data_IF_568511830450
#
_entry.id   IF_568511830450
#
_cell.length_a   1.000
_cell.length_b   1.000
_cell.length_c   1.000
_cell.angle_alpha   90.00
_cell.angle_beta   90.00
_cell.angle_gamma   90.00
#
_symmetry.space_group_name_H-M   'P 1'
#
loop_
_entity.id
_entity.type
_entity.pdbx_description
1 polymer ?
#
# COMPACT_ATOMS: atom_id res chain seq x y z
N UNK A 1 8.29 0.89 -14.52
CA UNK A 1 9.39 1.71 -13.05
C UNK A 1 10.14 0.73 -12.47
N UNK A 2 11.33 0.86 -12.19
CA UNK A 2 12.34 0.52 -11.92
C UNK A 2 12.32 0.84 -10.54
N UNK A 3 12.40 1.56 -9.78
CA UNK A 3 12.60 2.06 -8.93
C UNK A 3 12.18 1.55 -7.20
N UNK A 4 13.01 1.44 -6.40
CA UNK A 4 12.75 1.13 -4.95
C UNK A 4 12.44 1.79 -4.54
N UNK A 5 11.37 2.05 -3.56
CA UNK A 5 11.17 3.00 -2.06
C UNK A 5 11.28 2.37 -1.27
N UNK A 6 12.13 3.46 -0.10
CA UNK A 6 11.41 3.49 1.33
C UNK A 6 10.50 2.33 1.87
N UNK A 7 10.18 1.28 2.48
CA UNK A 7 8.83 1.19 3.01
C UNK A 7 8.44 2.12 4.19
N UNK A 8 8.23 3.15 3.66
CA UNK A 8 7.52 3.68 5.29
C UNK A 8 6.73 4.93 4.21
N UNK A 9 6.03 5.99 4.82
CA UNK A 9 5.04 6.81 4.34
C UNK A 9 5.97 7.91 3.07
N UNK A 10 6.93 8.16 3.16
CA UNK A 10 7.44 8.88 2.23
C UNK A 10 7.78 7.91 1.02
N UNK A 11 8.10 7.24 0.79
CA UNK A 11 8.30 5.95 -0.06
C UNK A 11 7.31 5.46 -0.55
N UNK A 12 6.25 5.56 0.12
CA UNK A 12 4.56 4.70 -0.66
C UNK A 12 4.24 6.46 -1.07
N UNK A 13 4.37 7.86 -0.93
CA UNK A 13 4.46 9.16 -1.34
C UNK A 13 5.26 9.18 -2.82
N UNK A 14 6.03 8.59 -2.44
CA UNK A 14 7.03 9.01 -3.50
C UNK A 14 6.58 7.99 -4.88
N UNK A 15 6.36 7.02 -4.28
CA UNK A 15 5.92 5.31 -5.00
C UNK A 15 4.12 6.01 -5.98
N UNK A 16 3.70 6.67 -5.25
CA UNK A 16 2.20 6.96 -5.85
C UNK A 16 2.46 8.14 -6.40
N UNK A 17 3.53 9.21 -6.24
CA UNK A 17 3.73 10.35 -7.47
C UNK A 17 4.51 9.69 -8.60
N UNK A 18 5.20 9.23 -8.66
CA UNK A 18 5.74 8.79 -10.09
C UNK A 18 4.67 7.46 -10.75
N UNK A 19 3.43 6.64 -9.85
CA UNK A 19 2.77 6.19 -10.59
C UNK A 19 1.93 6.93 -11.44
N UNK A 20 1.74 7.78 -10.95
CA UNK A 20 0.63 8.71 -11.26
C UNK A 20 0.96 9.38 -12.46
N UNK A 21 2.27 9.73 -11.88
CA UNK A 21 2.99 10.83 -13.51
C UNK A 21 3.16 10.02 -14.53
N UNK A 22 3.11 8.25 -14.25
CA UNK A 22 3.62 7.53 -15.72
C UNK A 22 2.18 7.23 -16.54
N UNK A 23 2.20 6.96 -18.25
CA UNK A 23 1.65 6.41 -18.57
C UNK A 23 0.52 5.93 -18.57
N UNK A 24 -0.72 5.14 -19.09
CA UNK A 24 -1.77 4.10 -18.56
C UNK A 24 -1.75 3.01 -18.43
N UNK A 25 -0.61 2.21 -19.59
CA UNK A 25 0.34 1.08 -19.76
C UNK A 25 1.09 0.89 -18.70
N UNK A 26 2.36 1.72 -18.24
CA UNK A 26 2.65 1.57 -17.20
C UNK A 26 1.94 1.63 -15.90
N UNK A 27 0.58 1.96 -15.30
CA UNK A 27 -0.04 1.90 -14.55
C UNK A 27 -0.71 0.49 -14.56
N UNK A 28 -0.98 -0.20 -15.79
CA UNK A 28 -1.82 -1.11 -16.45
C UNK A 28 -1.19 -2.67 -15.76
N UNK A 29 0.33 -2.19 -15.90
CA UNK A 29 1.60 -3.40 -16.16
C UNK A 29 1.43 -3.26 -14.68
N UNK A 30 1.75 -2.40 -13.65
CA UNK A 30 1.72 -2.37 -12.00
C UNK A 30 0.51 -3.05 -11.50
N UNK A 31 -0.57 -2.57 -11.60
CA UNK A 31 -1.82 -3.53 -11.68
C UNK A 31 -1.51 -4.81 -11.74
N UNK A 32 -1.59 -5.04 -12.81
CA UNK A 32 -1.15 -6.50 -13.12
C UNK A 32 0.08 -7.34 -11.97
N UNK A 33 0.87 -6.82 -11.54
CA UNK A 33 1.65 -7.18 -11.05
C UNK A 33 1.45 -7.64 -9.81
N UNK A 34 0.49 -6.38 -9.22
CA UNK A 34 0.19 -6.60 -8.01
C UNK A 34 -0.92 -7.78 -7.70
N UNK A 35 -1.94 -7.74 -8.97
CA UNK A 35 -3.18 -9.08 -8.90
C UNK A 35 -2.39 -10.23 -8.94
N UNK A 36 -1.51 -10.62 -9.62
CA UNK A 36 -0.51 -11.80 -10.00
C UNK A 36 -0.09 -12.04 -8.85
N UNK A 37 1.01 -11.35 -8.38
CA UNK A 37 1.54 -11.40 -7.03
C UNK A 37 2.05 -10.61 -6.28
N UNK A 38 1.00 -10.25 -5.37
CA UNK A 38 1.75 -9.12 -4.41
C UNK A 38 2.95 -8.75 -3.28
N UNK A 39 2.91 -10.55 -3.01
CA UNK A 39 4.08 -11.12 -2.11
C UNK A 39 5.51 -10.72 -2.72
N UNK A 40 5.32 -10.99 -4.46
CA UNK A 40 6.87 -10.82 -5.50
C UNK A 40 6.63 -9.22 -5.53
N UNK A 41 5.42 -8.55 -5.68
CA UNK A 41 5.42 -7.01 -6.44
C UNK A 41 6.46 -6.67 -5.53
N UNK A 42 5.74 -7.18 -3.88
CA UNK A 42 6.14 -6.28 -2.67
C UNK A 42 7.74 -5.37 -2.52
N UNK A 43 8.33 -6.60 -2.50
CA UNK A 43 10.13 -6.23 -2.44
C UNK A 43 10.68 -5.81 -3.68
N UNK A 44 9.71 -6.26 -4.87
CA UNK A 44 10.97 -5.00 -6.75
C UNK A 44 10.07 -3.42 -5.92
N UNK A 45 9.54 -3.29 -5.68
CA UNK A 45 8.61 -2.14 -5.03
C UNK A 45 9.23 -1.10 -4.34
N UNK A 46 9.22 -1.80 -3.07
CA UNK A 46 10.23 -1.25 -1.43
C UNK A 46 11.07 -2.46 -1.05
N UNK A 47 11.69 -1.26 0.20
CA UNK A 47 13.00 -1.77 0.50
C UNK A 47 12.41 -1.99 1.85
N UNK A 48 12.23 -3.33 1.81
CA UNK A 48 11.84 -3.95 2.95
C UNK A 48 12.90 -4.78 3.91
N UNK A 49 12.80 -4.81 5.54
CA UNK A 49 13.80 -5.29 6.09
C UNK A 49 13.41 -6.82 5.59
N UNK A 50 14.33 -8.05 5.90
CA UNK A 50 13.58 -9.55 6.20
C UNK A 50 12.33 -9.72 7.10
N UNK A 51 12.66 -9.19 8.30
CA UNK A 51 11.37 -9.31 9.35
C UNK A 51 10.22 -8.37 8.64
N UNK A 52 10.49 -7.45 8.21
CA UNK A 52 8.78 -6.96 7.41
C UNK A 52 8.43 -7.83 6.05
N UNK A 53 9.41 -8.33 5.38
CA UNK A 53 8.98 -9.34 4.35
C UNK A 53 8.13 -10.43 4.87
N UNK A 54 8.89 -10.91 6.01
CA UNK A 54 8.35 -12.54 6.46
C UNK A 54 7.20 -11.82 7.03
N UNK A 55 6.65 -11.13 8.01
CA UNK A 55 5.76 -10.72 8.38
C UNK A 55 4.40 -10.23 6.87
N UNK A 56 4.64 -9.98 5.51
CA UNK A 56 3.92 -9.99 4.60
C UNK A 56 3.86 -11.28 4.34
N UNK A 57 4.63 -11.95 4.23
CA UNK A 57 4.32 -13.62 4.06
C UNK A 57 3.09 -14.18 5.12
N UNK A 58 3.51 -13.65 5.83
CA UNK A 58 2.44 -14.50 7.23
C UNK A 58 1.46 -14.29 7.51
N UNK A 59 0.38 -13.56 6.84
CA UNK A 59 -0.61 -12.64 6.67
C UNK A 59 -1.59 -13.74 5.87
N UNK A 60 -0.64 -14.96 4.84
CA UNK A 60 -1.63 -15.79 4.28
C UNK A 60 -2.31 -15.24 2.77
N UNK A 61 -2.41 -16.21 2.04
CA UNK A 61 -3.11 -15.42 0.61
C UNK A 61 -4.24 -14.50 0.40
N UNK A 62 -5.46 -15.29 1.74
CA UNK A 62 -6.15 -14.12 1.67
C UNK A 62 -6.48 -12.69 1.32
N UNK A 63 -5.51 -12.40 3.17
CA UNK A 63 -5.10 -11.28 3.13
C UNK A 63 -4.20 -10.66 2.23
N UNK A 64 -3.10 -10.92 1.69
CA UNK A 64 -2.44 -10.57 0.63
C UNK A 64 -3.34 -10.38 -0.41
N UNK A 65 -4.71 -11.16 -0.74
CA UNK A 65 -5.29 -10.64 -1.90
C UNK A 65 -6.39 -9.77 -1.72
N UNK A 66 -6.60 -9.47 -0.05
CA UNK A 66 -7.65 -8.20 -0.10
C UNK A 66 -6.83 -7.07 -0.49
N UNK A 67 -5.81 -6.95 0.04
CA UNK A 67 -4.83 -6.26 0.12
C UNK A 67 -4.26 -5.47 -1.11
N UNK A 68 -3.96 -6.31 -2.03
CA UNK A 68 -3.58 -6.61 -3.44
C UNK A 68 -5.02 -5.48 -4.03
N UNK A 69 -6.20 -6.54 -3.87
CA UNK A 69 -7.71 -5.96 -4.54
C UNK A 69 -7.90 -4.04 -3.97
N UNK A 70 -7.15 -3.91 -2.58
CA UNK A 70 -7.59 -2.39 -2.04
C UNK A 70 -6.88 -1.73 -2.70
N UNK A 71 -5.34 -1.31 -3.19
CA UNK A 71 -4.55 -1.59 -4.07
C UNK A 71 -4.74 -1.05 -5.21
N UNK A 72 -5.49 -1.82 -6.13
CA UNK A 72 -6.05 -1.83 -7.25
C UNK A 72 -6.96 -0.96 -7.15
N UNK A 73 -7.87 -0.77 -6.61
CA UNK A 73 -9.35 -0.34 -6.56
C UNK A 73 -8.78 1.54 -6.13
N UNK A 74 -7.31 1.60 -5.26
CA UNK A 74 -6.58 2.86 -5.41
C UNK A 74 -5.80 3.53 -6.16
N UNK A 75 -5.41 2.87 -6.88
CA UNK A 75 -4.87 2.92 -8.30
C UNK A 75 -5.82 3.73 -9.36
N UNK A 76 -6.73 2.69 -9.68
CA UNK A 76 -8.02 2.89 -10.78
C UNK A 76 -8.63 4.41 -10.28
N UNK A 77 -8.68 4.79 -9.13
CA UNK A 77 -9.45 5.50 -8.14
C UNK A 77 -8.90 7.00 -8.19
N UNK A 78 -7.25 7.11 -8.66
CA UNK A 78 -6.05 7.73 -8.37
C UNK A 78 -5.81 8.08 -7.06
N UNK A 79 -6.18 7.46 -5.98
CA UNK A 79 -6.39 7.78 -4.58
C UNK A 79 -5.14 8.29 -3.78
N UNK A 80 -5.07 8.62 -2.76
CA UNK A 80 -3.68 9.08 -1.57
C UNK A 80 -3.78 7.54 -1.17
N UNK A 81 -2.44 6.77 -1.18
CA UNK A 81 -1.84 5.69 -0.87
C UNK A 81 -0.86 6.44 0.48
N UNK A 82 -1.41 5.67 1.28
CA UNK A 82 -0.99 5.93 2.87
C UNK A 82 -0.27 4.80 3.06
N UNK A 83 1.06 4.40 3.96
CA UNK A 83 1.52 3.26 4.62
C UNK A 83 1.90 4.35 5.86
N UNK A 84 1.19 3.15 6.92
CA UNK A 84 1.41 3.50 8.47
C UNK A 84 2.45 2.12 9.04
N UNK A 85 3.11 2.79 9.00
CA UNK A 85 4.25 2.00 9.85
C UNK A 85 4.27 1.74 10.96
N UNK A 86 2.86 0.61 11.81
CA UNK A 86 2.30 0.17 13.29
C UNK A 86 3.53 0.35 14.24
N UNK A 87 4.75 0.42 13.96
CA UNK A 87 5.76 -0.29 14.88
C UNK A 87 5.72 0.48 16.66
N UNK A 88 4.33 1.24 16.40
CA UNK A 88 4.72 2.55 17.46
C UNK A 88 3.50 2.04 17.96
N UNK A 89 2.85 0.75 18.00
CA UNK A 89 1.52 0.07 19.12
C UNK A 89 2.37 -0.61 19.72
N UNK A 90 2.76 -0.51 20.20
CA UNK A 90 3.41 -1.17 21.42
C UNK A 90 2.39 -1.24 22.30
N UNK A 91 1.25 -2.43 22.57
CA UNK A 91 0.87 -2.58 23.70
C UNK A 91 -0.84 -3.49 23.24
N UNK A 92 -1.17 -3.68 22.17
CA UNK A 92 -2.14 -4.21 21.98
C UNK A 92 -2.08 -5.69 20.65
N UNK A 93 -2.05 -6.77 21.49
CA UNK A 93 -1.97 -8.11 21.78
C UNK A 93 -1.08 -8.77 20.50
N UNK A 94 -0.68 -10.50 20.64
CA UNK A 94 -0.09 -11.03 19.75
C UNK A 94 -1.17 -11.35 18.29
N UNK A 95 -1.22 -10.39 17.44
CA UNK A 95 -2.16 -10.60 16.64
C UNK A 95 -1.56 -10.26 15.79
N UNK A 96 -1.07 -10.92 14.70
CA UNK A 96 -0.44 -10.46 13.11
C UNK A 96 -1.79 -9.86 12.39
N UNK A 97 -1.87 -8.21 12.49
CA UNK A 97 -2.39 -7.92 11.56
C UNK A 97 -2.13 -6.71 10.75
N UNK A 98 -2.40 -7.20 9.28
CA UNK A 98 -1.93 -6.39 8.70
C UNK A 98 -3.37 -5.75 8.21
N UNK A 99 -3.93 -4.62 8.03
CA UNK A 99 -4.82 -3.96 7.50
C UNK A 99 -5.17 -3.08 6.28
N UNK A 100 -6.15 -2.98 5.66
CA UNK A 100 -6.21 -1.70 4.53
C UNK A 100 -7.43 -1.63 5.10
N UNK A 101 -7.15 -0.04 5.10
CA UNK A 101 -8.85 1.19 5.90
C UNK A 101 -9.34 1.77 4.78
N UNK A 102 -10.21 1.54 3.51
CA UNK A 102 -10.39 2.67 2.88
C UNK A 102 -11.25 3.67 3.53
N UNK A 103 -10.87 5.09 3.54
CA UNK A 103 -11.62 6.34 3.68
C UNK A 103 -12.15 7.44 3.12
N UNK A 104 -12.76 8.02 3.19
CA UNK A 104 -12.81 9.17 2.17
C UNK A 104 -13.03 10.47 3.25
N UNK A 105 -11.90 11.11 3.06
CA UNK A 105 -11.32 12.31 3.65
C UNK A 105 -12.36 13.55 2.67
N UNK A 106 -13.24 14.33 3.38
CA UNK A 106 -13.55 15.68 2.43
C UNK A 106 -11.83 16.64 2.37
N UNK A 107 -12.22 17.00 0.97
CA UNK A 107 -11.05 18.08 0.78
C UNK A 107 -11.32 19.47 1.68
N UNK A 108 -10.70 19.78 2.23
CA UNK A 108 -11.21 21.19 2.92
C UNK A 108 -11.01 22.25 2.06
N UNK A 109 -10.35 22.23 0.91
CA UNK A 109 -9.94 23.24 0.16
C UNK A 109 -11.06 22.76 -1.21
N UNK A 110 -11.90 22.03 -1.41
CA UNK A 110 -12.36 21.60 -2.01
C UNK A 110 -13.80 20.85 -1.67
N UNK A 111 -15.14 21.52 -1.23
CA UNK A 111 -15.51 21.32 -0.40
C UNK A 111 -16.74 20.21 -1.21
N UNK A 112 -16.77 19.62 -2.05
CA UNK A 112 -17.40 18.63 -3.17
C UNK A 112 -16.32 17.18 -3.56
N UNK A 113 -15.30 17.60 -3.34
CA UNK A 113 -15.05 16.56 -3.60
C UNK A 113 -13.74 15.34 -1.83
N UNK A 114 -14.99 14.65 -1.99
CA UNK A 114 -14.37 13.32 -1.21
C UNK A 114 -12.78 12.57 -2.18
N UNK A 115 -11.58 12.98 -1.02
CA UNK A 115 -10.48 12.42 -1.48
C UNK A 115 -10.54 11.32 -0.88
N UNK A 116 -10.42 10.02 -2.12
CA UNK A 116 -10.44 8.18 -1.72
C UNK A 116 -8.91 8.44 -0.76
N UNK A 117 -9.01 8.36 0.47
CA UNK A 117 -7.36 7.70 1.01
C UNK A 117 -7.64 6.04 1.50
N UNK A 118 -6.30 5.56 0.69
CA UNK A 118 -6.40 3.92 1.28
C UNK A 118 -4.77 3.81 2.27
N UNK A 119 -5.56 3.94 3.49
CA UNK A 119 -4.47 3.23 4.53
C UNK A 119 -4.02 1.95 4.63
N UNK A 120 -2.91 1.63 4.48
CA UNK A 120 -2.17 0.35 4.67
C UNK A 120 -1.72 0.35 6.34
N UNK A 121 -1.45 -0.54 7.05
CA UNK A 121 -1.02 -0.68 8.02
C UNK A 121 0.13 -1.85 8.38
N UNK A 122 1.42 -1.76 8.27
CA UNK A 122 2.07 -3.47 8.89
C UNK A 122 2.36 -3.31 10.33
N UNK A 123 2.01 -3.61 11.03
CA UNK A 123 2.50 -4.25 12.36
C UNK A 123 3.08 -5.29 12.38
N UNK A 124 4.45 -5.30 12.83
CA UNK A 124 5.87 -6.23 13.01
C UNK A 124 5.89 -6.06 14.11
N UNK A 125 6.68 -7.00 14.60
CA UNK A 125 7.32 -7.16 16.06
C UNK A 125 8.37 -7.02 15.85
#
# INVERSE_FOLDING_TARGET
>A
MTDQFPFNQVGATDWRTALYAATQTVIDVEKQFIQTGFINWLPQRFQLSTDQFQYAVSLGPQAQQSIANSLITAIDNRANIVLVNDAQRKGQGNSKTANSTQSFVPDPEIPETSIMVLTFSFSYL
#
